data_IF_607812452799
#
_entry.id   IF_607812452799
#
_cell.length_a   1.000
_cell.length_b   1.000
_cell.length_c   1.000
_cell.angle_alpha   90.00
_cell.angle_beta   90.00
_cell.angle_gamma   90.00
#
_symmetry.space_group_name_H-M   'P 1'
#
loop_
_entity.id
_entity.type
_entity.pdbx_description
1 polymer ?
#
# COMPACT_ATOMS: atom_id res chain seq x y z
N UNK A 1 -10.00 -19.50 6.30
CA UNK A 1 -9.02 -19.04 5.88
C UNK A 1 -8.73 -18.06 6.82
N UNK A 2 -7.69 -17.62 7.72
CA UNK A 2 -6.82 -16.47 8.47
C UNK A 2 -6.70 -15.26 8.12
N UNK A 3 -7.55 -13.72 8.10
CA UNK A 3 -7.10 -12.72 7.38
C UNK A 3 -6.27 -11.55 8.40
N UNK A 4 -6.19 -10.68 7.55
CA UNK A 4 -5.70 -9.39 8.58
C UNK A 4 -6.84 -7.99 7.17
N UNK A 5 -7.36 -7.61 7.84
CA UNK A 5 -7.91 -6.51 7.33
C UNK A 5 -6.94 -4.83 7.84
N UNK A 6 -6.81 -4.16 7.20
CA UNK A 6 -6.51 -2.88 7.63
C UNK A 6 -7.27 -1.75 6.84
N UNK A 7 -7.73 -0.42 7.61
CA UNK A 7 -8.38 0.21 6.88
C UNK A 7 -8.03 1.66 7.49
N UNK A 8 -8.27 2.74 6.96
CA UNK A 8 -8.30 4.05 7.06
C UNK A 8 -9.85 4.82 6.94
N UNK A 9 -10.53 5.54 7.93
CA UNK A 9 -11.79 6.48 7.52
C UNK A 9 -11.40 7.89 7.52
N UNK A 10 -11.82 8.67 6.57
CA UNK A 10 -11.95 10.08 6.49
C UNK A 10 -12.87 10.59 6.27
N UNK A 11 -13.11 12.41 7.04
CA UNK A 11 -12.05 12.96 6.88
C UNK A 11 -11.58 12.80 8.86
N UNK A 12 -9.96 13.71 8.73
CA UNK A 12 -9.48 13.46 10.13
C UNK A 12 -9.62 14.72 10.44
N UNK A 13 -10.43 15.61 11.49
CA UNK A 13 -10.02 17.00 11.52
C UNK A 13 -9.96 17.09 12.98
N UNK A 14 -8.22 17.63 12.25
CA UNK A 14 -7.00 17.37 13.19
C UNK A 14 -6.32 18.74 14.43
N UNK A 15 -7.87 18.96 14.88
CA UNK A 15 -8.03 20.04 16.03
C UNK A 15 -8.66 19.43 17.13
N UNK A 16 -9.10 18.45 17.60
CA UNK A 16 -9.27 17.80 18.49
C UNK A 16 -8.91 16.49 18.74
N UNK A 17 -8.24 16.42 20.09
CA UNK A 17 -7.77 14.96 20.48
C UNK A 17 -8.60 13.79 20.66
N UNK A 18 -10.13 14.41 20.32
CA UNK A 18 -11.21 13.05 20.67
C UNK A 18 -10.75 12.10 18.96
N UNK A 19 -10.99 10.88 19.60
CA UNK A 19 -11.41 9.49 17.82
C UNK A 19 -12.30 9.98 17.14
N UNK A 20 -12.44 10.33 16.19
CA UNK A 20 -13.83 10.55 14.95
C UNK A 20 -14.82 9.10 15.00
N UNK A 21 -16.17 10.28 15.34
CA UNK A 21 -16.86 9.21 15.14
C UNK A 21 -17.08 7.83 14.81
N UNK A 22 -16.99 8.21 13.10
CA UNK A 22 -16.68 7.45 11.94
C UNK A 22 -15.96 6.58 12.40
N UNK A 23 -14.51 6.92 13.19
CA UNK A 23 -13.56 5.74 13.43
C UNK A 23 -13.98 4.53 14.60
N UNK A 24 -14.65 5.47 15.90
CA UNK A 24 -14.76 4.52 16.87
C UNK A 24 -16.29 3.68 16.51
N UNK A 25 -17.05 4.35 15.80
CA UNK A 25 -18.48 3.67 14.99
C UNK A 25 -17.71 2.23 13.95
N UNK A 26 -16.92 2.51 13.36
CA UNK A 26 -16.23 1.13 12.83
C UNK A 26 -15.88 0.20 13.69
N UNK A 27 -15.15 0.70 14.94
CA UNK A 27 -14.23 0.15 15.78
C UNK A 27 -15.21 -1.04 16.40
N UNK A 28 -16.44 0.12 17.18
CA UNK A 28 -17.44 -0.90 17.86
C UNK A 28 -18.21 -1.96 16.85
N UNK A 29 -18.38 -1.37 15.59
CA UNK A 29 -19.31 -2.70 14.43
C UNK A 29 -18.37 -3.88 14.32
N UNK A 30 -16.82 -3.76 14.51
CA UNK A 30 -15.64 -4.74 14.98
C UNK A 30 -16.16 -5.85 16.22
N UNK A 31 -16.27 -4.83 17.30
CA UNK A 31 -16.24 -5.57 18.38
C UNK A 31 -17.42 -6.23 18.68
N UNK A 32 -18.38 -5.41 18.32
CA UNK A 32 -20.59 -5.75 18.28
C UNK A 32 -20.29 -7.50 17.85
N UNK A 33 -19.20 -7.54 16.52
CA UNK A 33 -19.25 -8.82 15.96
C UNK A 33 -17.78 -10.03 16.49
N UNK A 34 -17.37 -9.64 17.71
CA UNK A 34 -16.65 -10.15 18.84
C UNK A 34 -15.01 -10.02 18.54
N UNK A 35 -14.86 -9.32 17.36
CA UNK A 35 -13.28 -9.14 16.84
C UNK A 35 -12.61 -8.37 17.66
N UNK A 36 -11.09 -8.66 17.63
CA UNK A 36 -10.66 -7.50 18.71
C UNK A 36 -9.64 -6.57 17.48
N UNK A 37 -10.74 -5.20 16.90
CA UNK A 37 -9.79 -4.31 16.69
C UNK A 37 -8.76 -3.58 17.39
N UNK A 38 -7.65 -3.30 16.21
CA UNK A 38 -6.55 -2.50 17.34
C UNK A 38 -6.67 -1.49 16.38
N UNK A 39 -6.50 -0.17 17.39
CA UNK A 39 -6.86 1.08 17.23
C UNK A 39 -5.19 2.03 16.85
N UNK A 40 -4.64 1.54 15.84
CA UNK A 40 -3.45 2.69 15.42
C UNK A 40 -3.24 3.99 14.64
N UNK A 41 -2.31 4.88 14.98
CA UNK A 41 -2.29 5.81 14.28
C UNK A 41 -2.43 5.85 12.86
N UNK A 42 -2.02 4.73 11.88
CA UNK A 42 -2.43 4.44 10.44
C UNK A 42 -3.56 4.26 10.24
N UNK A 43 -4.25 3.93 10.98
CA UNK A 43 -5.51 3.32 10.86
C UNK A 43 -6.26 2.31 11.73
N UNK A 44 -7.44 1.25 11.68
CA UNK A 44 -7.95 0.48 12.45
C UNK A 44 -7.35 -1.42 11.61
N UNK A 45 -7.36 -2.10 12.35
CA UNK A 45 -6.24 -3.15 12.21
C UNK A 45 -7.48 -4.42 13.07
N UNK A 46 -7.69 -5.34 11.70
CA UNK A 46 -8.09 -6.89 12.43
C UNK A 46 -8.09 -7.97 11.98
N UNK A 47 -7.64 -9.04 12.91
CA UNK A 47 -7.48 -10.35 12.23
C UNK A 47 -7.92 -11.47 12.61
N UNK A 48 -8.52 -12.07 12.07
CA UNK A 48 -9.57 -13.59 12.17
C UNK A 48 -9.95 -14.50 10.96
N UNK A 49 -10.92 -14.98 11.39
CA UNK A 49 -11.42 -16.05 9.85
C UNK A 49 -12.01 -15.25 8.97
N UNK A 50 -12.05 -15.38 7.69
CA UNK A 50 -12.57 -14.46 6.41
C UNK A 50 -14.16 -14.22 7.03
N UNK A 51 -14.88 -15.89 7.13
CA UNK A 51 -16.22 -16.07 7.08
C UNK A 51 -16.80 -14.90 8.19
N UNK A 52 -16.18 -14.53 9.69
CA UNK A 52 -15.75 -13.83 10.47
C UNK A 52 -15.82 -12.23 10.25
N UNK A 53 -14.91 -12.15 9.87
CA UNK A 53 -13.61 -10.66 9.43
C UNK A 53 -14.12 -10.11 8.32
N UNK A 54 -14.82 -10.46 7.18
CA UNK A 54 -15.37 -10.20 6.13
C UNK A 54 -17.15 -8.82 6.40
N UNK A 55 -17.85 -10.16 6.92
CA UNK A 55 -18.92 -9.32 6.89
C UNK A 55 -19.08 -8.22 8.14
N UNK A 56 -18.50 -8.74 9.19
CA UNK A 56 -17.77 -7.62 10.15
C UNK A 56 -17.42 -6.11 9.68
N UNK A 57 -16.39 -6.19 8.57
CA UNK A 57 -15.53 -4.95 7.95
C UNK A 57 -16.60 -4.38 7.34
N UNK A 58 -17.92 -5.28 6.55
CA UNK A 58 -18.85 -4.57 5.78
C UNK A 58 -19.92 -3.39 6.81
N UNK A 59 -19.80 -4.68 7.61
CA UNK A 59 -21.05 -3.54 8.65
C UNK A 59 -20.39 -2.04 9.47
N UNK A 60 -18.81 -2.41 9.74
CA UNK A 60 -17.52 -1.33 10.02
C UNK A 60 -18.01 -0.29 8.78
N UNK A 61 -18.17 -0.54 7.38
CA UNK A 61 -18.17 0.74 6.45
C UNK A 61 -19.10 1.14 6.78
N UNK A 62 -20.18 0.57 6.45
CA UNK A 62 -21.72 0.99 6.97
C UNK A 62 -21.62 2.35 8.42
N UNK A 63 -21.06 1.50 9.14
CA UNK A 63 -21.15 2.45 10.70
C UNK A 63 -20.10 3.72 10.86
N UNK A 64 -19.25 3.23 9.74
CA UNK A 64 -17.89 4.45 9.30
C UNK A 64 -18.53 5.79 8.66
N UNK A 65 -19.53 4.94 7.32
CA UNK A 65 -20.65 6.42 6.46
C UNK A 65 -21.25 6.51 7.30
N UNK A 66 -22.06 6.16 8.50
CA UNK A 66 -23.11 6.67 9.51
C UNK A 66 -22.38 7.72 10.33
N UNK A 67 -21.35 7.46 10.70
CA UNK A 67 -20.49 8.12 11.56
C UNK A 67 -19.83 9.64 11.00
N UNK A 68 -20.02 9.75 9.89
CA UNK A 68 -20.17 11.29 9.04
C UNK A 68 -18.26 10.42 8.07
N UNK A 69 -18.17 9.13 7.84
CA UNK A 69 -16.55 9.03 7.20
C UNK A 69 -17.45 9.77 5.39
N UNK A 70 -16.51 9.90 5.01
CA UNK A 70 -16.65 10.25 3.37
C UNK A 70 -15.64 9.59 1.90
N UNK A 71 -15.03 9.20 3.11
CA UNK A 71 -14.06 7.85 2.21
C UNK A 71 -13.56 6.53 3.36
N UNK A 72 -13.19 5.54 2.65
CA UNK A 72 -12.42 4.77 3.30
C UNK A 72 -11.70 4.07 2.77
N UNK A 73 -10.66 3.51 3.08
CA UNK A 73 -9.32 3.00 2.68
C UNK A 73 -9.27 1.63 2.96
N UNK A 74 -9.00 0.67 2.45
CA UNK A 74 -8.96 -1.58 3.03
C UNK A 74 -8.12 -1.55 2.28
N UNK A 75 -7.05 -2.49 2.91
CA UNK A 75 -6.86 -4.13 2.17
C UNK A 75 -6.81 -4.89 3.12
N UNK A 76 -6.75 -6.24 2.49
CA UNK A 76 -7.30 -7.58 2.74
C UNK A 76 -5.86 -8.33 2.45
N UNK A 77 -5.46 -9.25 3.53
CA UNK A 77 -4.12 -10.15 3.46
C UNK A 77 -4.70 -11.11 4.17
N UNK A 78 -4.42 -12.57 3.12
CA UNK A 78 -4.31 -13.99 3.46
C UNK A 78 -3.23 -13.89 4.24
N UNK A 79 -3.60 -14.49 5.93
CA UNK A 79 -1.97 -14.48 7.05
C UNK A 79 -1.80 -16.10 7.09
N UNK A 80 -2.36 -17.14 6.13
CA UNK A 80 -1.81 -18.15 5.73
C UNK A 80 -0.86 -18.32 4.61
N UNK A 81 -1.57 -17.77 3.72
CA UNK A 81 -0.50 -17.41 2.03
C UNK A 81 0.93 -16.93 2.57
N UNK A 82 1.45 -18.01 2.10
CA UNK A 82 2.85 -17.72 1.64
C UNK A 82 2.60 -16.06 0.96
N UNK A 83 3.10 -15.30 0.65
CA UNK A 83 2.68 -13.98 0.21
C UNK A 83 3.51 -14.67 -1.56
N UNK A 84 2.44 -14.75 -1.98
CA UNK A 84 2.26 -15.52 -3.31
C UNK A 84 1.54 -15.05 -4.60
N UNK A 85 1.36 -13.83 -4.57
CA UNK A 85 0.30 -13.12 -5.52
C UNK A 85 1.40 -12.59 -6.52
N UNK A 86 1.95 -13.97 -7.36
CA UNK A 86 2.56 -13.68 -8.35
C UNK A 86 1.30 -13.93 -9.95
N UNK A 87 0.68 -13.10 -10.44
CA UNK A 87 -0.23 -13.21 -11.65
C UNK A 87 0.89 -13.06 -12.65
N UNK A 88 1.22 -14.31 -13.14
CA UNK A 88 1.73 -14.56 -14.89
C UNK A 88 0.70 -15.99 -15.25
N UNK A 89 1.52 -15.77 -16.83
CA UNK A 89 1.73 -14.93 -17.62
C UNK A 89 0.94 -14.86 -18.79
N UNK A 90 1.25 -13.81 -19.60
CA UNK A 90 0.45 -13.51 -20.88
C UNK A 90 1.72 -12.96 -22.08
N UNK A 91 2.60 -14.04 -22.81
CA UNK A 91 3.37 -14.19 -23.57
C UNK A 91 3.19 -13.58 -24.97
N UNK A 92 3.60 -12.83 -25.68
CA UNK A 92 4.37 -12.97 -26.84
C UNK A 92 5.61 -11.76 -26.92
N UNK A 93 6.63 -12.15 -27.90
CA UNK A 93 7.59 -11.20 -28.51
C UNK A 93 7.29 -10.11 -29.25
N UNK A 94 8.11 -9.55 -29.39
CA UNK A 94 7.97 -8.35 -31.06
C UNK A 94 9.29 -7.21 -30.17
N UNK A 95 11.00 -7.48 -30.82
CA UNK A 95 11.11 -6.60 -31.33
C UNK A 95 10.75 -5.33 -32.01
N UNK A 96 10.70 -4.50 -31.74
CA UNK A 96 11.19 -3.00 -32.95
C UNK A 96 12.10 -2.25 -31.94
N UNK A 97 12.93 -1.87 -33.26
CA UNK A 97 13.95 -0.53 -33.43
C UNK A 97 13.20 0.77 -33.31
N UNK A 98 14.04 1.12 -32.53
CA UNK A 98 14.12 2.95 -32.46
C UNK A 98 13.52 3.87 -33.51
N UNK A 99 12.88 4.85 -32.46
CA UNK A 99 14.05 6.15 -33.10
C UNK A 99 14.11 7.33 -32.10
N UNK A 100 15.60 8.12 -31.70
CA UNK A 100 15.68 9.23 -31.67
C UNK A 100 14.97 10.77 -31.58
N UNK A 101 14.55 11.45 -30.26
CA UNK A 101 13.96 13.03 -30.48
C UNK A 101 13.55 13.49 -29.59
N UNK A 102 14.27 14.17 -28.72
CA UNK A 102 13.79 15.37 -27.69
C UNK A 102 12.67 15.74 -27.31
N UNK A 103 12.17 16.61 -26.05
CA UNK A 103 13.47 17.08 -25.16
C UNK A 103 13.15 16.20 -24.21
N UNK A 104 14.36 15.88 -23.40
CA UNK A 104 14.39 15.57 -21.36
C UNK A 104 13.10 15.54 -21.20
N UNK A 105 11.91 14.76 -20.74
CA UNK A 105 11.44 14.69 -20.12
C UNK A 105 11.68 14.23 -18.13
N UNK A 106 10.75 14.53 -17.50
CA UNK A 106 11.40 14.38 -15.90
C UNK A 106 11.27 12.81 -16.08
N UNK A 107 10.25 12.56 -16.90
CA UNK A 107 9.66 10.99 -16.94
C UNK A 107 10.95 10.12 -17.53
N UNK A 108 11.60 10.58 -18.37
CA UNK A 108 13.03 10.00 -18.78
C UNK A 108 14.06 9.67 -17.80
N UNK A 109 13.61 10.19 -16.92
CA UNK A 109 14.99 10.60 -15.60
C UNK A 109 14.00 9.50 -14.55
N UNK A 110 12.92 9.33 -14.07
CA UNK A 110 12.91 8.23 -13.45
C UNK A 110 12.30 7.04 -14.04
N UNK A 111 12.49 6.61 -15.69
CA UNK A 111 12.55 5.68 -16.51
C UNK A 111 14.05 4.69 -16.07
N UNK A 112 15.01 6.38 -15.98
CA UNK A 112 16.67 5.54 -15.69
C UNK A 112 16.74 4.85 -14.51
N UNK A 113 16.21 5.84 -13.43
CA UNK A 113 16.06 5.18 -11.69
C UNK A 113 15.73 4.06 -11.30
N UNK A 114 13.81 3.39 -12.60
CA UNK A 114 13.94 2.35 -12.15
C UNK A 114 14.71 1.26 -12.95
N UNK A 115 15.37 1.62 -14.09
CA UNK A 115 16.28 0.78 -14.67
C UNK A 115 17.28 0.56 -14.08
N UNK A 116 18.27 1.74 -13.53
CA UNK A 116 19.16 1.27 -12.49
C UNK A 116 18.67 0.59 -11.33
N UNK A 117 17.90 0.40 -10.58
CA UNK A 117 17.50 0.05 -9.57
C UNK A 117 16.86 -1.93 -10.22
N UNK A 118 16.79 -2.07 -10.92
CA UNK A 118 16.01 -3.72 -11.70
C UNK A 118 17.79 -3.91 -11.90
N UNK A 119 18.79 -3.59 -12.29
CA UNK A 119 20.16 -4.01 -12.68
C UNK A 119 20.65 -4.22 -11.54
N UNK A 120 20.58 -3.34 -10.37
CA UNK A 120 21.22 -3.83 -8.84
C UNK A 120 20.92 -4.68 -8.54
N UNK A 121 19.32 -4.83 -8.33
CA UNK A 121 18.56 -6.34 -7.91
C UNK A 121 18.45 -7.28 -8.66
N UNK A 122 18.95 -7.17 -9.98
CA UNK A 122 19.29 -8.89 -10.77
C UNK A 122 18.43 -9.21 -11.63
N UNK A 123 16.28 -8.29 -11.72
CA UNK A 123 15.34 -8.62 -11.93
C UNK A 123 14.65 -7.39 -12.07
N UNK A 124 13.71 -7.69 -13.23
CA UNK A 124 12.64 -6.56 -13.17
C UNK A 124 11.95 -6.31 -12.24
N UNK A 125 11.08 -5.36 -11.88
CA UNK A 125 10.95 -4.94 -10.30
C UNK A 125 9.19 -5.47 -10.25
N UNK A 126 8.82 -5.90 -11.89
CA UNK A 126 7.08 -6.38 -11.47
C UNK A 126 7.55 -8.65 -10.90
N UNK A 127 9.10 -8.60 -11.00
CA UNK A 127 9.04 -9.84 -10.98
C UNK A 127 9.90 -10.31 -9.20
N UNK A 128 10.39 -9.11 -8.54
CA UNK A 128 10.49 -9.07 -7.56
C UNK A 128 9.50 -9.57 -6.40
N UNK A 129 10.36 -10.33 -5.32
CA UNK A 129 9.47 -10.84 -4.59
C UNK A 129 9.09 -9.56 -3.39
N UNK A 130 7.99 -9.78 -2.48
CA UNK A 130 7.81 -8.49 -1.52
C UNK A 130 8.80 -7.53 -0.96
N UNK A 131 9.72 -8.65 -0.30
CA UNK A 131 11.03 -7.93 0.53
C UNK A 131 11.65 -6.80 -0.63
N UNK A 132 11.93 -7.49 -2.23
CA UNK A 132 12.44 -7.19 -3.02
C UNK A 132 11.95 -6.00 -3.66
N UNK A 133 10.56 -5.71 -3.39
CA UNK A 133 10.04 -4.34 -4.05
C UNK A 133 10.12 -3.35 -2.89
N UNK A 134 10.04 -3.92 -1.95
CA UNK A 134 10.19 -2.66 -1.07
C UNK A 134 11.98 -2.35 -0.31
N UNK A 135 12.43 -2.95 -0.89
CA UNK A 135 13.81 -2.52 -1.39
C UNK A 135 14.42 -1.89 -2.39
N UNK A 136 13.27 -1.95 -3.71
CA UNK A 136 13.35 -1.23 -4.66
C UNK A 136 12.84 0.29 -4.44
N UNK A 137 11.62 0.34 -3.69
CA UNK A 137 11.19 1.28 -3.30
C UNK A 137 12.03 2.35 -2.11
N UNK A 138 12.48 1.88 -1.32
CA UNK A 138 13.87 2.55 -0.62
C UNK A 138 14.83 3.18 -1.13
N UNK A 139 15.34 2.15 -2.58
CA UNK A 139 16.35 2.40 -3.26
C UNK A 139 16.35 3.56 -3.97
N UNK A 140 14.70 3.57 -4.67
CA UNK A 140 14.07 4.40 -5.28
C UNK A 140 13.88 6.03 -4.32
N UNK A 141 13.49 5.42 -3.35
CA UNK A 141 13.35 7.39 -2.77
C UNK A 141 14.92 7.74 -2.06
N UNK A 142 15.90 6.86 -2.15
CA UNK A 142 17.38 7.25 -1.60
C UNK A 142 17.75 8.22 -2.65
N UNK A 143 17.40 7.79 -3.76
CA UNK A 143 17.84 8.41 -5.47
C UNK A 143 16.76 9.73 -5.61
N UNK A 144 15.84 9.92 -4.54
CA UNK A 144 14.82 11.10 -4.98
C UNK A 144 14.18 10.68 -6.14
N UNK A 145 13.75 9.86 -6.37
CA UNK A 145 12.73 8.89 -7.54
C UNK A 145 11.06 9.77 -7.10
N UNK A 146 11.09 9.39 -5.70
CA UNK A 146 9.54 10.12 -5.65
C UNK A 146 9.28 11.29 -5.54
N UNK A 147 10.41 12.28 -5.53
CA UNK A 147 10.18 14.06 -5.42
C UNK A 147 9.80 14.15 -7.29
N UNK A 148 9.90 13.34 -8.36
CA UNK A 148 9.48 13.37 -9.96
C UNK A 148 8.14 13.59 -9.93
N UNK A 149 7.64 14.29 -10.83
CA UNK A 149 6.18 14.37 -11.26
C UNK A 149 5.83 13.08 -11.51
N UNK A 150 4.96 12.51 -11.25
CA UNK A 150 3.90 11.03 -11.30
C UNK A 150 4.40 9.95 -11.11
N UNK A 151 5.99 9.98 -9.98
CA UNK A 151 6.73 9.04 -9.45
C UNK A 151 5.58 7.95 -9.28
N UNK A 152 5.00 8.26 -8.21
CA UNK A 152 4.08 6.57 -7.79
C UNK A 152 3.71 6.02 -8.67
N UNK A 153 2.69 6.43 -9.75
CA UNK A 153 1.63 5.69 -10.64
C UNK A 153 3.04 5.20 -11.38
N UNK A 154 4.27 5.71 -12.07
CA UNK A 154 4.94 4.82 -12.49
C UNK A 154 5.47 3.62 -12.03
N UNK A 155 6.12 3.82 -10.74
CA UNK A 155 6.64 2.72 -10.38
C UNK A 155 5.89 1.92 -10.18
N UNK A 156 4.14 2.12 -9.59
CA UNK A 156 3.38 1.25 -9.46
C UNK A 156 2.81 0.18 -10.57
N UNK A 157 2.82 1.44 -11.90
CA UNK A 157 3.18 0.16 -13.12
C UNK A 157 4.23 -0.96 -12.93
N UNK A 158 5.64 -0.08 -13.24
CA UNK A 158 6.45 -1.14 -13.22
C UNK A 158 6.85 -2.07 -12.05
N UNK A 159 5.65 -1.80 -11.09
CA UNK A 159 5.58 -2.86 -9.73
C UNK A 159 4.67 -3.87 -10.09
N UNK A 160 3.77 -3.66 -11.04
CA UNK A 160 2.80 -4.49 -10.78
C UNK A 160 1.96 -4.45 -9.47
N UNK A 161 1.88 -2.98 -9.04
CA UNK A 161 1.03 -2.41 -7.40
C UNK A 161 -0.01 -1.44 -8.21
N UNK A 162 -0.39 -1.65 -6.78
CA UNK A 162 -1.10 -0.28 -6.90
C UNK A 162 -0.22 1.03 -6.46
N UNK A 163 -0.66 2.12 -6.45
CA UNK A 163 0.03 3.76 -5.88
C UNK A 163 -0.27 3.77 -4.54
N UNK A 164 -1.59 3.49 -3.95
CA UNK A 164 -1.34 2.85 -2.68
C UNK A 164 -0.17 1.73 -2.13
N UNK A 165 -0.16 0.98 -2.57
CA UNK A 165 0.73 0.19 -1.87
C UNK A 165 2.40 0.54 -1.81
N UNK A 166 2.86 1.21 -2.96
CA UNK A 166 3.93 2.12 -2.88
C UNK A 166 3.73 3.20 -1.81
N UNK A 167 3.23 4.14 -1.90
CA UNK A 167 2.76 4.81 -0.96
C UNK A 167 2.68 4.38 0.50
N UNK A 168 2.19 3.36 0.43
CA UNK A 168 2.92 2.30 2.10
C UNK A 168 4.17 2.04 2.15
N UNK A 169 4.97 1.35 1.41
CA UNK A 169 6.25 1.11 1.41
C UNK A 169 6.90 2.19 1.56
N UNK A 170 6.95 3.62 0.75
CA UNK A 170 7.27 5.02 0.99
C UNK A 170 6.96 5.03 2.90
N UNK A 171 5.92 5.20 3.14
CA UNK A 171 6.02 5.33 4.61
C UNK A 171 6.73 5.06 5.29
N UNK A 172 6.82 3.65 5.01
CA UNK A 172 7.55 2.60 6.45
C UNK A 172 9.00 2.48 6.05
N UNK A 173 9.47 3.68 4.60
CA UNK A 173 11.14 4.09 4.42
C UNK A 173 11.17 5.45 5.45
N UNK A 174 10.11 6.27 5.58
CA UNK A 174 10.26 7.77 5.65
C UNK A 174 10.18 7.37 7.60
N UNK A 175 9.65 6.32 7.78
CA UNK A 175 9.33 6.12 9.04
C UNK A 175 10.59 5.96 10.28
N UNK A 176 11.23 6.49 11.08
CA UNK A 176 12.41 6.51 11.76
C UNK A 176 12.51 5.20 13.03
N UNK A 177 13.54 4.77 12.35
CA UNK A 177 12.89 3.24 13.48
C UNK A 177 12.84 3.42 14.93
N UNK A 178 11.79 3.39 15.62
CA UNK A 178 11.63 3.94 17.16
C UNK A 178 12.44 3.41 17.88
N UNK A 179 13.39 4.02 18.60
CA UNK A 179 14.22 3.27 19.46
C UNK A 179 13.59 2.34 20.54
N UNK A 180 14.21 1.13 21.10
CA UNK A 180 13.29 0.65 22.05
C UNK A 180 13.67 0.91 23.08
N UNK A 181 12.20 0.98 23.67
CA UNK A 181 11.53 1.54 24.88
C UNK A 181 12.97 0.83 26.07
N UNK A 182 13.86 1.46 26.26
CA UNK A 182 14.44 1.35 27.17
C UNK A 182 13.77 1.28 28.99
#
# INVERSE_FOLDING_TARGET
>A
MRVRVEFTTEPFHGEDDDVPAHVTAAADALREAGLAPDLGPLGTSVDGEAEAVVPAVADAMRAALAGGATRMTLTLSDLAAPTEHGVAPATAGGRRTQPVGQPTDLSDGLARLIAAVEVELGSPLADLPRAGKQQAVRLLEERGAFEMRRSAETVAEAMGLTRFTVYNYLNRVREPAEPPAG
#
